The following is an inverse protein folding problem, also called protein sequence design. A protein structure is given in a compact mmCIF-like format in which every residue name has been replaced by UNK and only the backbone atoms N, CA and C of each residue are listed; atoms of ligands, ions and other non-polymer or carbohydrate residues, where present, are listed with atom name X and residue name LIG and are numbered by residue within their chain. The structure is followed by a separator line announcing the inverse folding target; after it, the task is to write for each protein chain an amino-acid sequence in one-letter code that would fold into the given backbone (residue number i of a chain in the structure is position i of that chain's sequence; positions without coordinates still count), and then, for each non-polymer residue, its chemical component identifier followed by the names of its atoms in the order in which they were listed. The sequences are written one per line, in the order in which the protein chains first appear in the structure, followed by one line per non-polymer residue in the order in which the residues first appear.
data_IF_501192120668
#
_entry.id   IF_501192120668
#
_cell.length_a   1.000
_cell.length_b   1.000
_cell.length_c   1.000
_cell.angle_alpha   90.00
_cell.angle_beta   90.00
_cell.angle_gamma   90.00
#
_symmetry.space_group_name_H-M   'P 1'
#
loop_
_entity.id
_entity.type
_entity.pdbx_description
1 polymer ?
#
# COMPACT_ATOMS: atom_id res chain seq x y z
N UNK A 1 -15.74 -8.73 -13.53
CA UNK A 1 -14.99 -8.46 -11.84
C UNK A 1 -14.46 -9.61 -11.54
N UNK A 2 -13.21 -9.15 -11.57
CA UNK A 2 -12.01 -10.22 -11.19
C UNK A 2 -12.13 -10.96 -9.93
N UNK A 3 -12.52 -11.58 -9.44
CA UNK A 3 -12.79 -12.38 -8.61
C UNK A 3 -11.75 -12.47 -7.48
N UNK A 4 -10.60 -13.33 -8.50
CA UNK A 4 -9.04 -13.46 -8.23
C UNK A 4 -8.09 -12.19 -7.38
N UNK A 5 -8.56 -11.20 -8.26
CA UNK A 5 -8.36 -9.93 -7.10
C UNK A 5 -7.97 -9.81 -6.11
N UNK A 6 -9.35 -10.34 -5.70
CA UNK A 6 -9.70 -9.99 -3.71
C UNK A 6 -9.50 -11.12 -3.28
N UNK A 7 -8.77 -12.59 -3.64
CA UNK A 7 -8.06 -13.33 -2.73
C UNK A 7 -6.98 -12.82 -1.82
N UNK A 8 -6.03 -12.31 -2.30
CA UNK A 8 -4.76 -12.05 -1.75
C UNK A 8 -5.03 -11.14 -1.56
N UNK A 9 -6.29 -10.18 -1.56
CA UNK A 9 -6.38 -8.66 -1.31
C UNK A 9 -6.08 -8.61 1.09
N UNK A 10 -5.13 -7.92 0.94
CA UNK A 10 -4.77 -7.12 2.54
C UNK A 10 -5.72 -7.56 3.93
N UNK A 11 -6.84 -7.04 3.15
CA UNK A 11 -7.98 -6.71 4.42
C UNK A 11 -9.10 -7.91 4.39
N UNK A 12 -8.98 -8.96 3.28
CA UNK A 12 -9.86 -10.36 3.47
C UNK A 12 -8.95 -11.45 3.66
N UNK A 13 -7.77 -11.62 3.13
CA UNK A 13 -6.68 -12.38 3.25
C UNK A 13 -6.53 -13.71 4.37
N UNK A 14 -6.62 -13.31 5.51
CA UNK A 14 -6.64 -13.86 6.77
C UNK A 14 -7.87 -14.27 7.14
N UNK A 15 -9.07 -13.99 6.31
CA UNK A 15 -10.22 -14.32 6.27
C UNK A 15 -10.24 -15.38 5.40
N UNK A 16 -10.32 -15.32 4.04
CA UNK A 16 -9.56 -16.23 3.13
C UNK A 16 -8.83 -17.36 3.47
N UNK A 17 -7.82 -17.33 4.13
CA UNK A 17 -6.79 -18.39 4.63
C UNK A 17 -8.02 -19.00 5.69
N UNK A 18 -8.61 -18.71 6.58
CA UNK A 18 -9.66 -19.18 8.08
C UNK A 18 -10.72 -19.84 6.66
N UNK A 19 -10.95 -19.47 5.75
CA UNK A 19 -12.28 -20.27 4.99
C UNK A 19 -11.70 -20.97 4.28
N UNK A 20 -10.13 -21.38 4.12
CA UNK A 20 -9.66 -22.41 2.95
C UNK A 20 -9.61 -22.11 1.95
N UNK A 21 -9.80 -20.98 1.15
CA UNK A 21 -10.22 -20.23 -0.49
C UNK A 21 -8.62 -19.86 -0.50
N UNK A 22 -7.49 -19.85 0.19
CA UNK A 22 -5.93 -19.87 -0.45
C UNK A 22 -5.63 -20.55 0.94
N UNK A 23 -4.07 -20.84 0.78
CA UNK A 23 -3.14 -20.87 1.23
C UNK A 23 -2.59 -19.58 2.12
N UNK A 24 -1.70 -20.05 3.23
CA UNK A 24 -0.99 -19.25 3.93
C UNK A 24 1.01 -19.61 2.52
N UNK A 25 0.87 -20.18 2.62
CA UNK A 25 2.09 -20.55 1.50
C UNK A 25 1.77 -20.10 -0.13
N UNK A 26 0.32 -19.76 -0.49
CA UNK A 26 -0.02 -19.52 -1.44
C UNK A 26 0.06 -17.94 -1.35
N UNK A 27 -0.23 -17.33 -0.34
CA UNK A 27 0.03 -15.73 0.07
C UNK A 27 1.38 -15.95 -0.40
N UNK A 28 2.16 -16.34 0.72
CA UNK A 28 3.74 -15.67 0.41
C UNK A 28 4.21 -16.09 -0.96
N UNK A 29 4.00 -16.94 -1.53
CA UNK A 29 3.83 -17.03 -2.86
C UNK A 29 3.77 -15.50 -3.95
N UNK A 30 2.75 -15.14 -3.52
CA UNK A 30 2.07 -14.34 -4.20
C UNK A 30 3.02 -12.90 -4.11
N UNK A 31 3.27 -13.04 -2.84
CA UNK A 31 3.74 -11.55 -1.51
C UNK A 31 5.10 -11.72 -2.79
N UNK A 32 5.74 -12.78 -2.87
CA UNK A 32 7.36 -12.82 -3.31
C UNK A 32 7.44 -12.57 -4.64
N UNK A 33 6.33 -12.42 -5.74
CA UNK A 33 6.30 -12.03 -6.74
C UNK A 33 6.28 -10.90 -7.54
N UNK A 34 5.53 -9.96 -6.11
CA UNK A 34 5.50 -8.50 -6.18
C UNK A 34 6.62 -7.79 -6.34
N UNK A 35 6.99 -6.73 -7.39
CA UNK A 35 8.11 -5.99 -7.30
C UNK A 35 8.55 -5.14 -6.80
N UNK A 36 9.96 -4.76 -6.19
CA UNK A 36 10.33 -3.69 -5.29
C UNK A 36 9.97 -2.59 -5.87
N UNK A 37 9.37 -1.44 -5.69
CA UNK A 37 8.97 -0.29 -5.77
C UNK A 37 9.70 0.40 -4.91
N UNK A 38 10.65 0.21 -3.81
CA UNK A 38 11.22 0.99 -2.47
C UNK A 38 11.71 1.97 -3.51
N UNK A 39 12.68 1.85 -4.48
CA UNK A 39 12.95 3.30 -5.13
C UNK A 39 12.39 3.89 -5.79
N UNK A 40 11.00 4.03 -5.94
CA UNK A 40 10.27 5.21 -6.67
C UNK A 40 9.59 5.28 -6.22
N UNK A 41 9.70 5.46 -4.42
CA UNK A 41 9.22 6.32 -3.60
C UNK A 41 10.09 8.16 -3.67
N UNK A 42 8.97 9.01 -3.81
CA UNK A 42 9.02 10.16 -3.89
C UNK A 42 9.60 10.19 -1.93
N UNK A 43 10.79 11.33 -1.96
CA UNK A 43 10.77 11.41 -0.71
C UNK A 43 9.69 12.76 -0.01
N UNK A 44 9.01 12.82 0.84
CA UNK A 44 8.49 14.07 1.54
C UNK A 44 8.80 14.44 2.78
N UNK A 45 9.34 15.85 2.60
CA UNK A 45 9.43 16.42 3.67
C UNK A 45 8.53 17.33 4.47
N UNK A 46 8.67 16.90 5.83
CA UNK A 46 7.26 17.40 6.80
C UNK A 46 7.88 18.73 7.15
N UNK A 47 8.50 19.07 6.80
CA UNK A 47 9.47 20.47 7.60
C UNK A 47 9.15 21.66 6.12
N UNK A 48 8.74 21.86 5.04
CA UNK A 48 9.22 22.83 4.04
C UNK A 48 7.93 23.59 3.96
N UNK A 49 7.55 24.21 5.29
CA UNK A 49 6.40 25.19 5.39
C UNK A 49 6.50 26.15 6.74
N UNK A 50 8.01 26.74 6.24
CA UNK A 50 8.46 28.37 7.28
C UNK A 50 8.85 29.02 6.43
N UNK A 51 7.97 29.67 6.11
CA UNK A 51 8.40 31.34 5.58
C UNK A 51 7.64 31.92 4.15
N UNK A 52 6.22 32.36 4.39
CA UNK A 52 5.71 33.76 3.69
C UNK A 52 4.80 33.93 3.95
N UNK A 53 4.84 34.74 5.36
CA UNK A 53 4.16 35.86 5.76
C UNK A 53 4.43 36.88 5.18
N UNK A 54 3.84 37.32 4.22
CA UNK A 54 4.07 38.86 3.27
C UNK A 54 2.72 39.64 4.13
N UNK A 55 2.60 40.33 5.18
CA UNK A 55 1.76 41.53 4.88
C UNK A 55 1.53 42.00 3.63
N UNK A 56 -0.16 42.40 3.39
CA UNK A 56 -0.03 43.64 2.73
C UNK A 56 -1.88 43.60 3.09
N UNK A 57 -2.27 44.44 3.97
CA UNK A 57 -3.26 45.45 4.16
C UNK A 57 -3.44 46.29 3.09
N UNK A 58 -4.73 46.14 2.09
CA UNK A 58 -4.65 47.19 1.20
C UNK A 58 -6.36 48.34 2.14
#
# INVERSE_FOLDING_TARGET
MHMEEFLFDKRLVERNIRAGLITREEYEAHLAKLADVTDKGEAFSIFDDDSDDQHSRG
#
